data_IF_603000758511
#
_entry.id   IF_603000758511
#
_cell.length_a   1.000
_cell.length_b   1.000
_cell.length_c   1.000
_cell.angle_alpha   90.00
_cell.angle_beta   90.00
_cell.angle_gamma   90.00
#
_symmetry.space_group_name_H-M   'P 1'
#
loop_
_entity.id
_entity.type
_entity.pdbx_description
1 polymer ?
#
# COMPACT_ATOMS: atom_id res chain seq x y z
N UNK A 1 19.65 55.96 15.23
CA UNK A 1 18.57 55.55 15.96
C UNK A 1 17.42 55.44 15.29
N UNK A 2 16.43 54.82 15.04
CA UNK A 2 15.14 54.73 13.76
C UNK A 2 14.23 55.24 14.76
N UNK A 3 13.24 56.54 14.48
CA UNK A 3 12.23 57.32 15.31
C UNK A 3 11.31 56.64 14.79
N UNK A 4 10.72 56.39 16.27
CA UNK A 4 9.41 54.94 15.82
C UNK A 4 8.26 55.11 16.11
N UNK A 5 8.01 56.48 16.04
CA UNK A 5 6.96 57.28 15.88
C UNK A 5 5.60 56.81 16.90
N UNK A 6 5.86 57.05 17.70
CA UNK A 6 5.34 56.16 18.42
C UNK A 6 3.78 56.90 19.58
N UNK A 7 2.67 56.30 19.92
CA UNK A 7 1.09 57.06 20.61
C UNK A 7 1.95 57.65 21.62
N UNK A 8 1.44 58.93 21.84
CA UNK A 8 1.80 59.75 23.23
C UNK A 8 1.39 58.52 24.56
N UNK A 9 1.90 58.81 25.56
CA UNK A 9 2.01 57.96 26.64
C UNK A 9 1.68 56.33 26.66
N UNK A 10 2.46 55.62 25.66
CA UNK A 10 2.01 54.51 25.15
C UNK A 10 2.99 53.24 26.03
N UNK A 11 3.99 54.04 26.82
CA UNK A 11 4.68 53.33 28.02
C UNK A 11 4.26 53.14 29.57
N UNK A 12 2.95 54.60 29.56
CA UNK A 12 2.16 54.84 30.75
C UNK A 12 0.68 54.20 31.03
N UNK A 13 0.35 53.81 30.00
CA UNK A 13 -1.03 53.08 29.82
C UNK A 13 -0.75 51.74 28.82
N UNK A 14 -1.24 50.53 29.29
CA UNK A 14 -0.71 49.27 28.47
C UNK A 14 -2.12 48.90 27.88
N UNK A 15 -3.22 49.76 27.85
CA UNK A 15 -4.39 49.82 27.03
C UNK A 15 -3.88 50.88 25.74
N UNK A 16 -2.74 51.82 25.83
CA UNK A 16 -2.76 52.73 24.32
C UNK A 16 -1.90 51.58 24.03
N UNK A 17 -2.12 51.23 22.64
CA UNK A 17 -1.00 50.77 21.59
C UNK A 17 0.40 51.23 21.41
N UNK A 18 1.43 51.32 20.55
CA UNK A 18 2.50 51.52 20.46
C UNK A 18 2.24 52.14 18.64
N UNK A 19 1.20 52.10 18.06
CA UNK A 19 0.73 52.96 16.88
C UNK A 19 0.70 54.37 17.04
N UNK A 20 1.07 54.91 15.81
CA UNK A 20 1.24 56.26 16.19
C UNK A 20 -0.58 57.19 16.18
N UNK A 21 -0.60 58.00 16.88
CA UNK A 21 -1.97 58.59 16.76
C UNK A 21 -1.45 60.39 16.88
N UNK A 22 -2.54 61.20 15.81
CA UNK A 22 -1.70 62.41 16.48
C UNK A 22 -2.48 62.88 17.54
N UNK A 23 -1.74 63.52 18.38
CA UNK A 23 -1.87 64.23 20.06
C UNK A 23 -3.15 65.16 19.64
N UNK A 24 -4.08 65.16 20.09
CA UNK A 24 -5.24 66.22 19.81
C UNK A 24 -5.45 66.76 21.22
N UNK A 25 -4.60 66.26 22.46
CA UNK A 25 -5.14 67.31 23.82
C UNK A 25 -4.63 68.64 23.76
N UNK A 26 -5.39 69.77 24.20
CA UNK A 26 -4.91 71.17 24.10
C UNK A 26 -3.96 71.18 24.88
N UNK A 27 -2.95 70.77 25.83
CA UNK A 27 -2.27 70.79 26.92
C UNK A 27 -1.25 69.30 26.65
N UNK A 28 -1.30 68.41 25.68
CA UNK A 28 -0.51 68.13 25.06
C UNK A 28 0.94 68.51 24.96
N UNK A 29 2.23 68.10 25.63
CA UNK A 29 3.27 68.25 25.96
C UNK A 29 4.59 67.42 24.04
N UNK A 30 3.58 66.37 23.46
CA UNK A 30 3.78 66.67 22.09
C UNK A 30 2.90 67.24 21.11
N UNK A 31 1.94 67.48 21.45
CA UNK A 31 1.29 68.37 20.48
C UNK A 31 2.50 69.79 20.30
N UNK A 32 2.18 70.39 21.23
CA UNK A 32 3.02 71.82 21.45
C UNK A 32 4.51 71.47 21.13
N UNK A 33 4.84 70.10 20.57
CA UNK A 33 6.55 69.77 20.51
C UNK A 33 7.46 70.57 21.54
N UNK A 34 6.67 70.27 22.99
CA UNK A 34 7.85 70.77 24.15
C UNK A 34 9.27 69.43 24.06
N UNK A 35 10.31 70.05 24.42
CA UNK A 35 11.53 68.98 24.29
C UNK A 35 10.88 67.89 25.65
N UNK A 36 11.57 66.84 25.56
CA UNK A 36 11.45 65.30 26.10
C UNK A 36 10.39 64.68 25.95
N UNK A 37 9.02 65.28 25.20
CA UNK A 37 7.54 64.86 25.14
C UNK A 37 7.56 63.38 23.82
N UNK A 38 8.90 63.59 23.11
CA UNK A 38 9.10 62.79 21.70
C UNK A 38 8.90 63.69 20.73
N UNK A 39 8.78 63.03 19.50
CA UNK A 39 8.86 63.38 18.46
C UNK A 39 7.41 63.17 17.27
N UNK A 40 7.14 64.41 16.84
CA UNK A 40 5.85 64.49 16.36
C UNK A 40 5.37 63.93 14.62
N UNK A 41 5.73 62.50 14.07
CA UNK A 41 5.29 62.65 12.64
C UNK A 41 5.57 63.97 11.49
N UNK A 42 6.15 64.23 10.71
CA UNK A 42 6.17 64.89 9.58
C UNK A 42 7.10 64.86 8.32
N UNK A 43 6.35 65.44 7.56
CA UNK A 43 6.57 65.36 6.17
C UNK A 43 8.77 65.23 6.13
N UNK A 44 9.03 66.13 6.44
CA UNK A 44 10.65 65.99 6.41
C UNK A 44 11.16 64.72 7.45
N UNK A 45 10.62 64.06 7.98
CA UNK A 45 10.89 62.56 7.98
C UNK A 45 10.91 61.81 7.06
N UNK A 46 10.13 61.61 5.98
CA UNK A 46 9.60 61.03 5.01
C UNK A 46 11.53 60.38 4.38
N UNK A 47 11.67 59.00 3.84
CA UNK A 47 12.41 58.67 2.95
C UNK A 47 12.57 58.97 1.55
N UNK A 48 13.60 58.93 0.65
CA UNK A 48 13.10 58.92 -0.58
C UNK A 48 12.81 58.02 -0.86
N UNK A 49 12.04 58.46 -2.14
CA UNK A 49 11.95 56.69 -2.94
C UNK A 49 12.30 55.63 -3.30
N UNK A 50 12.14 54.55 -3.13
CA UNK A 50 12.76 53.55 -3.20
C UNK A 50 11.80 52.28 -4.28
N UNK A 51 12.17 52.28 -5.31
CA UNK A 51 11.77 51.30 -5.81
C UNK A 51 11.57 49.76 -5.39
N UNK A 52 10.45 49.59 -5.04
CA UNK A 52 9.85 47.99 -4.62
C UNK A 52 10.11 46.76 -5.54
N UNK A 53 10.54 45.82 -4.20
CA UNK A 53 10.37 44.61 -5.51
C UNK A 53 8.92 43.84 -5.65
N UNK A 54 8.59 43.41 -6.46
CA UNK A 54 6.75 43.00 -7.45
C UNK A 54 6.84 42.26 -6.13
N UNK A 55 5.37 41.97 -5.85
CA UNK A 55 4.48 41.18 -5.15
C UNK A 55 4.23 40.32 -5.92
N UNK A 56 4.44 38.57 -5.95
CA UNK A 56 4.25 37.83 -7.15
C UNK A 56 2.97 37.17 -6.42
N UNK A 57 1.65 36.82 -6.78
CA UNK A 57 0.61 35.94 -6.86
C UNK A 57 0.49 34.58 -8.24
N UNK A 58 0.64 34.91 -9.04
CA UNK A 58 0.35 34.05 -10.52
C UNK A 58 1.74 34.03 -11.51
N UNK A 59 1.77 33.32 -12.19
CA UNK A 59 2.60 32.67 -13.40
C UNK A 59 3.40 34.08 -14.03
N UNK A 60 1.71 34.99 -14.65
CA UNK A 60 1.57 35.98 -15.34
C UNK A 60 2.33 37.48 -14.72
N UNK A 61 2.34 37.21 -13.46
CA UNK A 61 3.26 38.22 -12.49
C UNK A 61 4.46 38.35 -12.69
N UNK A 62 5.17 37.05 -13.49
CA UNK A 62 6.46 37.23 -13.88
C UNK A 62 6.90 37.59 -15.37
N UNK A 63 6.02 38.23 -15.92
CA UNK A 63 6.18 38.76 -17.20
C UNK A 63 6.06 40.13 -17.14
N UNK A 64 5.61 40.65 -15.92
CA UNK A 64 6.03 42.31 -15.59
C UNK A 64 7.78 42.72 -15.21
N UNK A 65 7.86 44.06 -14.99
CA UNK A 65 9.03 44.35 -15.05
C UNK A 65 9.48 44.35 -13.14
N UNK A 66 10.79 43.12 -13.13
CA UNK A 66 10.69 42.40 -12.11
C UNK A 66 12.42 42.79 -11.60
N UNK A 67 12.70 43.86 -11.96
CA UNK A 67 14.38 44.08 -11.91
C UNK A 67 14.56 44.60 -10.44
N UNK A 68 14.09 45.19 -9.50
CA UNK A 68 14.14 45.65 -8.10
C UNK A 68 13.82 43.95 -7.01
N UNK A 69 13.81 43.06 -8.32
CA UNK A 69 13.38 41.50 -7.60
C UNK A 69 11.98 41.46 -7.14
N UNK A 70 11.54 39.81 -6.94
CA UNK A 70 10.35 39.30 -6.60
C UNK A 70 10.20 39.34 -4.98
N UNK A 71 8.91 39.80 -4.75
CA UNK A 71 8.64 38.85 -3.08
C UNK A 71 7.16 38.14 -3.53
N UNK A 72 7.69 36.54 -3.18
CA UNK A 72 6.42 35.51 -3.05
C UNK A 72 5.11 35.66 -1.79
N UNK A 73 3.93 35.82 -2.36
CA UNK A 73 3.11 36.39 -1.66
C UNK A 73 2.76 35.62 -0.68
N UNK A 74 2.30 35.68 0.71
CA UNK A 74 2.07 34.98 1.97
C UNK A 74 1.15 33.75 1.53
N UNK A 75 -0.07 34.35 0.53
CA UNK A 75 -0.50 33.12 0.15
C UNK A 75 -0.97 32.35 -0.47
N UNK A 76 0.38 32.58 -1.13
CA UNK A 76 0.53 31.71 -2.28
C UNK A 76 1.26 30.29 -1.24
N UNK A 77 0.31 29.08 -1.44
CA UNK A 77 1.08 27.54 -1.61
C UNK A 77 2.63 27.10 -1.57
N UNK A 78 2.86 25.98 -1.07
CA UNK A 78 3.72 25.77 -1.35
C UNK A 78 4.08 24.78 -2.76
N UNK A 79 3.05 24.01 -3.55
CA UNK A 79 2.95 23.68 -4.57
C UNK A 79 3.40 24.80 -5.66
N UNK A 80 2.47 25.91 -5.83
CA UNK A 80 2.22 26.77 -6.57
C UNK A 80 4.04 28.04 -6.47
N UNK A 81 4.67 27.90 -5.25
CA UNK A 81 5.58 28.27 -4.71
C UNK A 81 6.42 27.41 -5.50
N UNK A 82 6.73 26.10 -5.58
CA UNK A 82 7.90 25.59 -6.17
C UNK A 82 7.84 25.96 -7.38
N UNK A 83 6.84 25.59 -7.93
CA UNK A 83 6.39 26.27 -9.95
C UNK A 83 6.96 27.42 -9.82
N UNK A 84 6.84 28.34 -9.38
CA UNK A 84 7.04 29.87 -9.18
C UNK A 84 8.82 30.05 -9.09
N UNK A 85 9.09 28.93 -7.95
CA UNK A 85 10.48 29.22 -7.49
C UNK A 85 11.65 29.01 -8.84
N UNK A 86 11.37 27.71 -9.73
CA UNK A 86 11.92 27.15 -10.67
C UNK A 86 11.91 28.15 -11.69
N UNK A 87 10.58 28.77 -12.22
CA UNK A 87 10.78 29.43 -13.38
C UNK A 87 11.15 30.84 -12.80
N UNK A 88 11.35 31.20 -11.82
CA UNK A 88 11.91 32.73 -11.44
C UNK A 88 13.52 32.41 -11.05
N UNK A 89 13.96 30.93 -11.06
CA UNK A 89 15.31 30.26 -11.12
C UNK A 89 15.71 30.14 -12.65
N UNK A 90 15.13 30.00 -13.90
CA UNK A 90 15.64 30.00 -14.93
C UNK A 90 15.11 31.47 -15.64
N UNK A 91 14.47 32.55 -15.27
CA UNK A 91 14.86 33.66 -15.82
C UNK A 91 15.74 34.30 -14.91
N UNK A 92 16.05 33.63 -14.05
CA UNK A 92 17.86 34.78 -13.36
C UNK A 92 17.45 35.82 -12.03
N UNK A 93 15.41 35.77 -11.97
CA UNK A 93 15.30 37.05 -11.02
C UNK A 93 14.95 36.66 -9.46
N UNK A 94 15.32 37.67 -8.97
CA UNK A 94 16.27 37.68 -7.54
C UNK A 94 14.93 37.72 -6.44
N UNK A 95 14.94 36.36 -6.07
CA UNK A 95 13.51 36.92 -4.49
C UNK A 95 13.87 37.12 -3.38
N UNK A 96 13.11 37.53 -2.94
CA UNK A 96 13.40 38.60 -1.39
C UNK A 96 13.13 37.98 -0.50
N UNK A 97 12.02 36.98 -0.52
CA UNK A 97 12.08 35.85 0.85
C UNK A 97 12.19 34.44 0.34
N UNK A 98 14.04 34.26 -0.03
CA UNK A 98 14.03 32.94 -0.14
C UNK A 98 13.73 31.80 0.76
N UNK A 99 13.07 32.50 2.20
CA UNK A 99 13.24 31.03 3.25
C UNK A 99 11.87 30.23 2.43
N UNK A 100 11.13 30.74 1.88
CA UNK A 100 9.58 30.72 1.92
C UNK A 100 9.62 29.67 0.01
N UNK A 101 10.70 30.07 -0.59
CA UNK A 101 11.37 29.35 -1.48
C UNK A 101 11.81 27.89 -1.76
N UNK A 102 12.96 27.84 -0.44
CA UNK A 102 13.53 26.82 0.12
C UNK A 102 12.70 25.68 0.56
N UNK A 103 11.76 26.51 1.30
CA UNK A 103 10.81 25.76 2.27
C UNK A 103 9.82 24.52 1.00
N UNK A 104 9.23 25.52 0.22
CA UNK A 104 8.21 24.80 -1.01
C UNK A 104 9.01 24.17 -1.68
N UNK A 105 10.12 24.01 -1.86
CA UNK A 105 11.18 22.87 -2.50
C UNK A 105 11.40 21.72 -2.10
N UNK A 106 11.96 21.82 -0.54
CA UNK A 106 11.88 20.48 -0.10
C UNK A 106 10.37 20.08 0.31
N UNK A 107 9.29 20.57 0.48
CA UNK A 107 8.05 20.05 0.89
C UNK A 107 8.33 19.63 -1.05
N UNK A 108 8.15 19.86 -2.05
CA UNK A 108 7.73 19.24 -3.22
C UNK A 108 8.64 17.95 -3.41
N UNK A 109 10.07 18.07 -2.90
CA UNK A 109 10.70 16.71 -3.29
C UNK A 109 10.31 15.75 -2.51
N UNK A 110 9.85 16.01 -1.02
CA UNK A 110 9.18 15.02 -0.01
C UNK A 110 7.82 14.32 -0.74
N UNK A 111 7.02 15.06 -1.72
CA UNK A 111 6.29 14.64 -1.86
C UNK A 111 6.13 13.93 -3.28
N UNK A 112 7.50 14.16 -3.89
CA UNK A 112 7.88 12.96 -4.62
C UNK A 112 8.07 11.92 -4.95
N UNK A 113 8.96 11.66 -3.29
CA UNK A 113 9.93 10.84 -3.04
C UNK A 113 8.83 9.74 -2.12
N UNK A 114 7.09 10.40 -1.57
CA UNK A 114 6.14 9.97 -0.84
C UNK A 114 5.28 9.06 -2.46
N UNK A 115 5.45 9.82 -3.56
CA UNK A 115 4.50 9.15 -4.79
C UNK A 115 5.54 7.65 -5.30
N UNK A 116 6.56 8.10 -5.23
CA UNK A 116 7.47 6.76 -5.94
C UNK A 116 6.96 5.64 -4.88
N UNK A 117 7.36 6.11 -3.64
CA UNK A 117 7.18 5.05 -2.42
C UNK A 117 5.17 4.05 -2.77
N UNK A 118 4.22 5.09 -2.85
CA UNK A 118 3.16 4.33 -3.22
C UNK A 118 3.22 3.90 -4.34
N UNK A 119 3.96 4.17 -5.35
CA UNK A 119 3.91 3.23 -6.59
C UNK A 119 4.58 1.97 -6.28
N UNK A 120 5.41 2.04 -5.87
CA UNK A 120 6.50 0.52 -5.59
C UNK A 120 5.60 0.19 -4.77
N UNK A 121 4.98 0.24 -3.90
CA UNK A 121 4.07 -0.30 -2.87
C UNK A 121 3.19 -0.95 -3.69
N UNK A 122 2.27 -0.52 -4.79
CA UNK A 122 1.25 -0.76 -5.49
C UNK A 122 1.78 -2.02 -6.32
N UNK A 123 2.92 -1.76 -6.95
CA UNK A 123 3.45 -2.50 -8.16
C UNK A 123 4.17 -4.24 -7.54
N UNK A 124 4.49 -3.97 -5.64
CA UNK A 124 4.45 -4.96 -4.92
C UNK A 124 3.20 -5.91 -5.02
N UNK A 125 2.54 -5.10 -4.45
CA UNK A 125 0.90 -5.47 -3.93
C UNK A 125 0.47 -6.27 -5.41
N UNK A 126 0.34 -5.65 -6.73
CA UNK A 126 0.00 -6.18 -8.11
C UNK A 126 0.43 -7.90 -8.34
N UNK A 127 2.25 -7.55 -8.05
CA UNK A 127 3.00 -8.67 -7.98
C UNK A 127 2.53 -10.13 -7.49
N UNK A 128 2.51 -9.52 -6.27
CA UNK A 128 2.03 -10.71 -4.90
C UNK A 128 0.62 -11.53 -5.12
N UNK A 129 -0.04 -10.60 -6.29
CA UNK A 129 -1.32 -10.89 -6.21
C UNK A 129 -1.65 -11.72 -7.43
N UNK A 130 -0.71 -11.45 -8.48
CA UNK A 130 -0.67 -12.46 -9.11
C UNK A 130 0.26 -13.41 -8.96
N UNK A 131 1.31 -13.70 -8.21
CA UNK A 131 1.44 -15.25 -8.09
C UNK A 131 0.20 -15.93 -7.15
N UNK A 132 -0.23 -15.18 -6.07
CA UNK A 132 -1.38 -15.78 -5.99
C UNK A 132 -2.59 -16.41 -7.11
N UNK A 133 -2.86 -15.42 -7.76
CA UNK A 133 -3.55 -16.30 -8.95
C UNK A 133 -3.07 -17.12 -9.81
N UNK A 134 -1.53 -17.18 -9.97
CA UNK A 134 -1.25 -18.42 -10.58
C UNK A 134 -0.96 -19.51 -9.81
N UNK A 135 -0.46 -19.71 -7.92
CA UNK A 135 -0.36 -20.79 -7.62
C UNK A 135 -1.87 -21.20 -7.37
N UNK A 136 -2.83 -20.74 -7.63
CA UNK A 136 -4.78 -21.33 -7.61
C UNK A 136 -4.67 -22.33 -8.95
N UNK A 137 -4.22 -22.29 -9.67
CA UNK A 137 -4.62 -22.45 -11.03
C UNK A 137 -4.35 -24.10 -11.46
N UNK A 138 -3.02 -25.12 -10.57
CA UNK A 138 -3.25 -26.09 -10.31
C UNK A 138 -3.56 -26.91 -9.48
N UNK A 139 -4.83 -28.00 -9.96
CA UNK A 139 -5.68 -28.93 -9.55
C UNK A 139 -4.77 -29.85 -8.50
N UNK A 140 -4.83 -29.90 -7.57
CA UNK A 140 -4.19 -30.31 -6.11
C UNK A 140 -5.71 -31.27 -5.68
N UNK A 141 -4.89 -32.61 -5.17
CA UNK A 141 -5.17 -33.40 -4.46
C UNK A 141 -4.35 -34.11 -3.47
N UNK A 142 -5.08 -33.57 -2.41
CA UNK A 142 -4.82 -33.98 -0.83
C UNK A 142 -4.70 -35.67 -0.67
N UNK A 143 -3.98 -35.95 -0.04
CA UNK A 143 -3.89 -37.76 0.78
C UNK A 143 -3.41 -37.25 2.37
N UNK A 144 -3.93 -38.27 3.41
CA UNK A 144 -2.82 -38.22 4.36
C UNK A 144 -1.72 -39.43 4.32
N UNK A 145 -1.16 -38.95 5.60
CA UNK A 145 0.13 -39.62 5.67
C UNK A 145 0.45 -40.82 5.32
N UNK A 146 -0.52 -41.78 6.17
CA UNK A 146 -0.70 -43.18 6.04
C UNK A 146 -1.11 -44.06 4.25
N UNK A 147 -1.94 -42.58 3.48
CA UNK A 147 -1.83 -43.32 2.48
C UNK A 147 -0.69 -43.04 1.76
N UNK A 148 -0.11 -42.32 1.80
CA UNK A 148 1.25 -41.91 0.64
C UNK A 148 2.28 -43.17 0.20
N UNK A 149 2.63 -44.04 1.44
CA UNK A 149 3.40 -44.86 1.25
C UNK A 149 2.55 -46.16 -0.22
N UNK A 150 1.41 -46.41 0.03
CA UNK A 150 0.39 -46.69 -0.31
C UNK A 150 0.14 -46.85 -2.15
N UNK A 151 0.53 -45.27 -2.20
CA UNK A 151 0.70 -44.99 -3.56
C UNK A 151 1.93 -44.63 -4.34
N UNK A 152 2.52 -44.66 -3.52
CA UNK A 152 4.03 -45.25 -3.86
C UNK A 152 4.31 -47.09 -4.41
N UNK A 153 3.84 -48.12 -3.43
CA UNK A 153 3.57 -48.83 -3.49
C UNK A 153 2.58 -49.41 -4.65
N UNK A 154 2.04 -48.58 -5.69
CA UNK A 154 1.37 -49.23 -7.16
C UNK A 154 0.23 -49.30 -7.05
N UNK A 155 -0.23 -48.48 -5.91
CA UNK A 155 -2.12 -48.13 -6.23
C UNK A 155 -2.35 -47.49 -7.31
N UNK A 156 -3.22 -47.61 -8.19
CA UNK A 156 -3.88 -46.81 -9.01
C UNK A 156 -5.37 -46.61 -9.24
N UNK A 157 -5.95 -46.86 -8.07
CA UNK A 157 -7.08 -46.39 -8.01
C UNK A 157 -7.28 -45.60 -6.61
N UNK A 158 -8.64 -45.01 -5.99
CA UNK A 158 -8.84 -44.20 -4.80
C UNK A 158 -10.38 -43.88 -5.25
N UNK A 159 -11.17 -44.35 -3.77
CA UNK A 159 -12.12 -43.93 -3.94
C UNK A 159 -12.49 -42.91 -3.08
N UNK A 160 -13.46 -41.85 -3.44
CA UNK A 160 -13.34 -40.48 -2.88
C UNK A 160 -14.98 -40.47 -2.27
N UNK A 161 -15.43 -39.55 -0.95
CA UNK A 161 -16.91 -39.55 -1.42
C UNK A 161 -17.10 -38.07 -1.11
N UNK A 162 -16.39 -37.78 -1.97
CA UNK A 162 -16.49 -35.79 -2.07
C UNK A 162 -15.62 -35.88 -3.96
N UNK A 163 -16.51 -35.15 -4.56
CA UNK A 163 -16.42 -34.39 -6.09
C UNK A 163 -15.14 -33.38 -5.81
N UNK A 164 -14.10 -33.99 -6.38
CA UNK A 164 -13.06 -32.85 -6.17
C UNK A 164 -12.89 -32.42 -8.00
N UNK A 165 -13.96 -32.29 -8.78
CA UNK A 165 -14.16 -31.78 -10.06
C UNK A 165 -13.23 -32.12 -11.18
N UNK A 166 -12.69 -33.27 -11.07
CA UNK A 166 -11.12 -34.17 -11.84
C UNK A 166 -12.24 -34.52 -12.82
N UNK A 167 -11.40 -34.58 -13.93
CA UNK A 167 -11.81 -35.08 -15.76
C UNK A 167 -10.33 -35.88 -15.92
N UNK A 168 -11.16 -36.78 -16.53
CA UNK A 168 -10.12 -37.71 -17.44
C UNK A 168 -9.12 -37.21 -18.22
N UNK A 169 -7.88 -37.32 -17.96
CA UNK A 169 -6.32 -36.18 -18.55
C UNK A 169 -6.16 -35.36 -18.15
N UNK A 170 -6.43 -34.72 -16.86
CA UNK A 170 -5.80 -34.19 -15.97
C UNK A 170 -4.89 -34.07 -15.26
N UNK A 171 -3.47 -33.78 -15.27
CA UNK A 171 -2.78 -33.65 -14.17
C UNK A 171 -2.89 -32.90 -13.15
N UNK A 172 -2.49 -34.02 -11.81
CA UNK A 172 -2.88 -33.39 -10.68
C UNK A 172 -1.55 -33.35 -9.97
N UNK A 173 -1.59 -32.48 -9.06
CA UNK A 173 -0.40 -32.38 -7.89
C UNK A 173 -0.86 -33.71 -6.65
N UNK A 174 0.00 -34.25 -5.89
CA UNK A 174 -0.41 -34.92 -5.44
C UNK A 174 0.05 -34.63 -3.96
N UNK A 175 -0.65 -33.70 -2.61
CA UNK A 175 -0.31 -33.33 -2.27
C UNK A 175 -0.18 -34.25 -0.75
N UNK A 176 0.49 -34.07 0.35
CA UNK A 176 0.57 -34.49 1.88
C UNK A 176 -0.49 -33.78 2.47
N UNK A 177 -1.70 -33.81 3.24
CA UNK A 177 -2.53 -32.95 3.67
C UNK A 177 -1.98 -32.53 5.32
N UNK A 178 -0.95 -33.14 5.51
CA UNK A 178 -0.73 -33.08 7.08
C UNK A 178 1.16 -32.10 6.77
N UNK A 179 1.19 -32.36 5.52
CA UNK A 179 2.99 -31.78 5.70
C UNK A 179 2.97 -30.68 4.85
N UNK A 180 1.90 -30.56 3.79
CA UNK A 180 1.82 -29.78 2.69
C UNK A 180 2.88 -29.75 1.37
N UNK A 181 3.61 -31.04 1.59
CA UNK A 181 4.79 -31.34 0.75
C UNK A 181 3.82 -32.24 -0.58
N UNK A 182 4.48 -31.49 -1.71
CA UNK A 182 3.84 -32.45 -2.93
C UNK A 182 5.05 -33.83 -3.24
N UNK A 183 4.25 -34.88 -3.46
CA UNK A 183 5.26 -35.88 -3.36
C UNK A 183 5.42 -36.67 -4.54
N UNK A 184 4.25 -36.35 -5.65
CA UNK A 184 4.80 -36.46 -6.62
C UNK A 184 3.12 -35.96 -7.66
N UNK A 185 3.28 -36.20 -8.88
CA UNK A 185 1.70 -35.81 -10.35
C UNK A 185 1.60 -37.43 -10.36
N UNK A 186 0.06 -36.72 -10.53
CA UNK A 186 -0.71 -38.16 -11.56
C UNK A 186 -1.86 -37.53 -12.68
N UNK A 187 -1.71 -38.57 -13.15
CA UNK A 187 -2.81 -38.16 -14.79
C UNK A 187 -3.34 -39.62 -14.38
N UNK A 188 -5.02 -38.57 -14.33
CA UNK A 188 -6.48 -39.15 -14.13
C UNK A 188 -6.82 -40.02 -15.40
N UNK A 189 -6.92 -41.34 -15.41
CA UNK A 189 -6.78 -42.09 -16.74
C UNK A 189 -8.55 -42.13 -16.62
N UNK A 190 -9.20 -42.27 -15.70
CA UNK A 190 -10.89 -42.75 -15.61
C UNK A 190 -11.28 -41.91 -14.21
N UNK A 191 -12.40 -41.53 -14.26
CA UNK A 191 -13.38 -40.81 -13.40
C UNK A 191 -14.68 -41.28 -12.95
N UNK A 192 -15.03 -42.58 -12.29
CA UNK A 192 -16.21 -43.83 -12.48
C UNK A 192 -16.76 -43.20 -11.07
N UNK A 193 -18.33 -42.97 -11.07
CA UNK A 193 -19.57 -42.98 -10.17
C UNK A 193 -20.17 -44.48 -10.07
N UNK A 194 -19.47 -44.60 -8.38
CA UNK A 194 -19.73 -46.12 -8.03
C UNK A 194 -20.92 -46.14 -6.85
N UNK A 195 -22.05 -46.83 -6.83
CA UNK A 195 -22.69 -46.88 -5.52
C UNK A 195 -22.17 -47.90 -4.41
N UNK A 196 -21.96 -47.64 -3.42
CA UNK A 196 -21.05 -48.70 -2.04
C UNK A 196 -21.96 -50.16 -2.32
N UNK A 197 -22.90 -50.38 -3.10
CA UNK A 197 -23.43 -51.80 -2.99
C UNK A 197 -22.70 -52.58 -4.00
N UNK A 198 -22.07 -51.70 -5.31
CA UNK A 198 -21.81 -52.43 -6.22
C UNK A 198 -20.43 -52.47 -6.42
N UNK A 199 -19.95 -52.44 -4.99
CA UNK A 199 -18.06 -52.19 -5.01
C UNK A 199 -17.75 -53.60 -4.72
N UNK A 200 -16.61 -53.96 -5.81
CA UNK A 200 -16.10 -55.15 -5.90
C UNK A 200 -14.69 -54.58 -5.00
N UNK A 201 -15.40 -56.21 -3.74
CA UNK A 201 -14.64 -56.39 -2.27
C UNK A 201 -13.12 -56.78 -2.62
N UNK A 202 -12.77 -57.22 -3.65
CA UNK A 202 -11.26 -57.82 -3.92
C UNK A 202 -10.95 -57.51 -5.40
N UNK A 203 -11.06 -56.20 -5.49
CA UNK A 203 -10.19 -55.16 -6.66
C UNK A 203 -9.04 -55.75 -6.55
N UNK A 204 -8.03 -56.00 -7.35
CA UNK A 204 -6.24 -56.11 -7.13
C UNK A 204 -5.85 -54.78 -7.29
N UNK A 205 -6.46 -53.70 -8.11
CA UNK A 205 -6.18 -52.70 -8.46
C UNK A 205 -6.34 -51.78 -6.97
N UNK A 206 -6.71 -51.77 -5.65
CA UNK A 206 -7.14 -51.51 -4.60
C UNK A 206 -5.99 -52.16 -3.63
N UNK A 207 -5.08 -51.39 -3.12
CA UNK A 207 -4.15 -52.09 -1.67
C UNK A 207 -4.83 -52.73 -0.28
N UNK A 208 -5.77 -52.74 -0.51
CA UNK A 208 -6.76 -52.82 0.80
C UNK A 208 -7.92 -54.00 0.59
N UNK A 209 -7.93 -55.18 0.43
CA UNK A 209 -8.84 -55.84 0.29
C UNK A 209 -10.07 -56.13 1.76
N UNK A 210 -11.52 -55.77 1.03
CA UNK A 210 -12.51 -56.05 2.65
C UNK A 210 -13.05 -57.23 1.90
N UNK A 211 -13.42 -58.20 3.21
CA UNK A 211 -13.73 -59.11 3.06
C UNK A 211 -15.50 -59.03 3.07
N UNK A 212 -16.25 -58.13 3.69
CA UNK A 212 -17.41 -57.71 3.90
C UNK A 212 -17.87 -55.92 3.67
N UNK A 213 -19.37 -55.50 2.86
CA UNK A 213 -19.54 -54.37 3.03
C UNK A 213 -19.61 -53.84 4.16
N UNK A 214 -19.73 -53.88 5.53
CA UNK A 214 -19.90 -53.56 6.53
C UNK A 214 -18.23 -53.02 7.18
N UNK A 215 -17.42 -54.08 6.87
CA UNK A 215 -15.72 -53.41 6.98
C UNK A 215 -15.69 -52.26 6.02
N UNK A 216 -15.74 -52.28 4.94
CA UNK A 216 -15.99 -51.20 4.14
C UNK A 216 -16.35 -49.87 4.12
N UNK A 217 -17.66 -49.96 5.35
CA UNK A 217 -18.80 -48.62 5.75
C UNK A 217 -17.73 -48.27 6.86
N UNK A 218 -17.23 -49.62 7.58
CA UNK A 218 -16.33 -48.85 9.11
C UNK A 218 -15.20 -48.30 8.59
N UNK A 219 -14.30 -48.85 7.30
CA UNK A 219 -13.43 -47.73 6.85
C UNK A 219 -13.40 -46.63 6.90
N UNK A 220 -14.30 -46.70 5.80
CA UNK A 220 -15.44 -45.22 5.12
C UNK A 220 -15.38 -44.21 6.26
N UNK A 221 -16.22 -44.54 7.84
CA UNK A 221 -16.81 -43.99 8.55
C UNK A 221 -15.47 -43.57 9.73
N UNK A 222 -14.38 -43.87 9.11
CA UNK A 222 -13.25 -43.64 10.41
C UNK A 222 -11.84 -42.81 9.70
N UNK A 223 -12.62 -42.79 8.08
CA UNK A 223 -11.67 -41.57 7.83
C UNK A 223 -12.59 -40.45 7.58
N UNK A 224 -13.77 -40.53 7.41
CA UNK A 224 -14.91 -39.35 7.10
C UNK A 224 -16.04 -39.33 8.63
N UNK A 225 -15.47 -38.95 9.70
CA UNK A 225 -16.42 -39.01 10.34
C UNK A 225 -17.94 -38.12 10.70
N UNK A 226 -17.50 -36.95 10.12
CA UNK A 226 -18.36 -36.17 9.18
C UNK A 226 -19.62 -36.56 8.31
N UNK A 227 -19.57 -37.83 8.40
CA UNK A 227 -21.09 -38.36 7.32
C UNK A 227 -21.71 -39.45 7.72
N UNK A 228 -22.61 -40.00 7.41
CA UNK A 228 -23.56 -41.41 7.26
C UNK A 228 -23.36 -41.42 6.22
N UNK A 229 -22.20 -42.90 5.68
CA UNK A 229 -22.42 -43.92 5.21
C UNK A 229 -23.41 -44.51 4.92
N UNK A 230 -24.19 -44.56 4.34
CA UNK A 230 -25.29 -45.58 3.79
C UNK A 230 -25.02 -46.24 2.73
N UNK A 231 -25.83 -47.68 2.46
CA UNK A 231 -25.48 -48.49 1.50
C UNK A 231 -25.53 -48.30 -0.19
N UNK A 232 -26.34 -47.00 -0.30
CA UNK A 232 -26.92 -45.78 -1.31
C UNK A 232 -26.06 -44.81 -1.25
N UNK A 233 -24.92 -44.56 -0.65
CA UNK A 233 -23.70 -43.52 -1.33
C UNK A 233 -22.85 -43.57 -2.01
N UNK A 234 -23.16 -42.64 -3.32
CA UNK A 234 -22.34 -42.66 -4.46
C UNK A 234 -20.49 -41.95 -4.01
N UNK A 235 -20.06 -43.10 -4.63
CA UNK A 235 -18.23 -42.53 -4.67
C UNK A 235 -17.72 -42.29 -5.82
N UNK A 236 -16.97 -41.89 -5.97
CA UNK A 236 -16.12 -40.99 -6.90
C UNK A 236 -14.79 -42.15 -7.21
N UNK A 237 -14.65 -43.19 -8.06
CA UNK A 237 -13.81 -44.02 -8.18
C UNK A 237 -12.62 -43.13 -9.21
N UNK A 238 -11.54 -42.53 -8.90
CA UNK A 238 -10.40 -42.05 -9.54
C UNK A 238 -9.46 -43.05 -9.76
N UNK A 239 -9.22 -43.54 -11.07
CA UNK A 239 -7.94 -44.10 -11.73
C UNK A 239 -6.92 -43.11 -12.23
N UNK A 240 -5.56 -43.70 -11.63
CA UNK A 240 -4.72 -42.46 -12.06
C UNK A 240 -3.13 -43.56 -12.16
N UNK A 241 -2.45 -42.90 -13.18
CA UNK A 241 -1.44 -43.02 -13.22
C UNK A 241 -0.15 -42.02 -12.38
N UNK A 242 0.24 -42.87 -11.43
CA UNK A 242 1.03 -41.79 -10.07
C UNK A 242 2.56 -42.17 -11.18
N UNK A 243 3.48 -40.72 -11.10
CA UNK A 243 4.51 -40.73 -11.15
C UNK A 243 5.83 -39.75 -9.73
N UNK A 244 6.32 -40.72 -9.04
CA UNK A 244 6.81 -40.16 -7.92
C UNK A 244 7.56 -38.81 -8.48
N UNK A 245 8.08 -37.84 -7.63
CA UNK A 245 8.98 -36.85 -7.95
C UNK A 245 9.48 -37.37 -7.40
N UNK A 246 10.71 -37.47 -7.39
CA UNK A 246 12.27 -38.16 -6.93
C UNK A 246 12.38 -36.71 -5.90
N UNK A 247 12.54 -37.23 -4.66
CA UNK A 247 13.45 -36.70 -3.71
C UNK A 247 15.05 -37.16 -3.76
N UNK A 248 15.92 -36.86 -4.47
CA UNK A 248 16.79 -37.12 -4.55
C UNK A 248 17.13 -36.79 -2.92
N UNK A 249 17.25 -37.79 -1.95
CA UNK A 249 17.69 -38.40 -0.65
C UNK A 249 18.40 -39.54 -0.85
N UNK A 250 19.47 -39.90 -1.07
CA UNK A 250 20.44 -40.74 -0.54
C UNK A 250 21.55 -40.51 -2.03
N UNK A 251 22.61 -39.96 -1.42
CA UNK A 251 24.14 -39.82 -1.27
C UNK A 251 24.72 -38.77 -0.43
N UNK A 252 24.68 -38.73 0.77
CA UNK A 252 25.98 -38.32 1.20
C UNK A 252 26.09 -39.23 2.65
N UNK A 253 27.05 -40.22 2.54
CA UNK A 253 27.87 -40.94 3.58
C UNK A 253 29.18 -39.81 4.00
#
# INVERSE_FOLDING_TARGET
MSKRFKSQDYFRYPKLGKRWRKPKGLQSKLRLEKGGSGMKAAIGYGSPHTPQPLLVTSMKDLEKDCSNGIIFSSRLGSKKTAVLAAKTKELGIKVVNMKKARRATRLAAALKKKKEVTKQKKEQEKKEEKVKSEAKGEKKMGFDDDVVPQIAGGKTKTYRLRDHGLKAGDMVAFENTQKKEVFGHAKITKVEKVVVEKFDLRDPEHYVVYNSTEELMEALKKRNPDREVTPKTEMFAYTYEFTPMKHEKEAKK
#
